data_IF_846158534205
#
_entry.id   IF_846158534205
#
_cell.length_a   1.000
_cell.length_b   1.000
_cell.length_c   1.000
_cell.angle_alpha   90.00
_cell.angle_beta   90.00
_cell.angle_gamma   90.00
#
_symmetry.space_group_name_H-M   'P 1'
#
loop_
_entity.id
_entity.type
_entity.pdbx_description
1 polymer ?
#
# COMPACT_ATOMS: atom_id res chain seq x y z
N UNK A 1 10.14 15.77 -6.28
CA UNK A 1 9.43 14.10 -5.78
C UNK A 1 8.02 15.32 -4.76
N UNK A 2 8.86 15.92 -4.09
CA UNK A 2 8.34 17.01 -3.08
C UNK A 2 6.72 16.75 -3.09
N UNK A 3 5.97 17.16 -4.11
CA UNK A 3 4.56 17.61 -4.70
C UNK A 3 3.67 15.86 -4.01
N UNK A 4 4.61 14.37 -4.42
CA UNK A 4 3.72 13.71 -3.98
C UNK A 4 3.97 12.95 -2.34
N UNK A 5 4.46 13.98 -1.46
CA UNK A 5 5.01 13.56 -0.22
C UNK A 5 4.29 14.44 0.80
N UNK A 6 3.85 15.79 0.01
CA UNK A 6 2.98 16.41 0.41
C UNK A 6 1.56 16.16 0.20
N UNK A 7 1.31 15.27 -0.98
CA UNK A 7 0.13 14.72 -1.27
C UNK A 7 -0.59 13.78 -0.07
N UNK A 8 0.38 12.95 0.15
CA UNK A 8 -0.20 11.94 1.75
C UNK A 8 -0.46 13.03 2.72
N UNK A 9 -0.17 14.35 3.05
CA UNK A 9 -0.75 14.97 4.16
C UNK A 9 -1.63 16.29 3.78
N UNK A 10 -1.99 16.24 2.66
CA UNK A 10 -2.81 17.11 2.03
C UNK A 10 -4.73 16.99 1.79
N UNK A 11 -4.62 17.07 2.89
CA UNK A 11 -6.98 17.14 3.27
C UNK A 11 -6.84 17.84 4.21
N UNK A 12 -7.61 18.85 3.90
CA UNK A 12 -8.31 20.15 5.16
C UNK A 12 -9.46 21.17 4.20
N UNK A 13 -10.84 21.81 5.02
CA UNK A 13 -11.07 21.29 5.94
C UNK A 13 -12.84 21.75 6.11
N UNK A 14 -13.47 21.57 6.87
CA UNK A 14 -14.84 21.36 7.59
C UNK A 14 -15.76 20.67 8.07
N UNK A 15 -17.10 20.93 8.86
CA UNK A 15 -17.81 20.48 9.82
C UNK A 15 -19.00 18.95 10.15
N UNK A 16 -18.85 18.39 10.78
CA UNK A 16 -20.24 17.87 11.47
C UNK A 16 -19.96 16.63 12.67
N UNK A 17 -20.55 16.78 13.62
CA UNK A 17 -20.74 16.17 15.07
C UNK A 17 -20.65 14.61 15.25
N UNK A 18 -19.96 14.37 16.45
CA UNK A 18 -20.28 13.03 16.99
C UNK A 18 -19.89 12.88 18.41
N UNK A 19 -21.17 12.61 19.35
CA UNK A 19 -20.57 12.31 21.03
C UNK A 19 -19.61 11.81 21.15
N UNK A 20 -18.92 12.68 22.08
CA UNK A 20 -17.35 11.97 22.51
C UNK A 20 -16.85 12.66 23.96
N UNK A 21 -17.08 12.99 25.47
CA UNK A 21 -16.83 13.07 26.18
C UNK A 21 -16.19 14.44 26.01
N UNK A 22 -16.37 15.48 26.18
CA UNK A 22 -15.96 16.80 25.84
C UNK A 22 -14.90 16.99 27.48
N UNK A 23 -14.99 16.00 28.54
CA UNK A 23 -13.91 15.66 29.87
C UNK A 23 -12.68 15.91 29.53
N UNK A 24 -12.03 15.35 28.70
CA UNK A 24 -10.57 14.66 28.77
C UNK A 24 -10.26 15.94 28.06
N UNK A 25 -9.10 17.52 29.19
CA UNK A 25 -8.23 18.41 28.78
C UNK A 25 -7.77 18.15 27.64
N UNK A 26 -7.77 19.14 26.44
CA UNK A 26 -6.88 19.13 25.99
C UNK A 26 -5.50 19.21 25.84
N UNK A 27 -4.68 18.61 24.61
CA UNK A 27 -3.14 19.24 24.98
C UNK A 27 -3.12 20.33 25.17
N UNK A 28 -1.93 20.96 26.41
CA UNK A 28 -0.87 21.74 25.89
C UNK A 28 -0.56 21.96 24.09
N UNK A 29 -0.29 23.19 23.59
CA UNK A 29 0.35 23.66 22.68
C UNK A 29 1.42 22.91 22.69
N UNK A 30 2.71 23.20 23.68
CA UNK A 30 4.07 22.31 23.72
C UNK A 30 3.86 20.75 23.74
N UNK A 31 2.89 19.87 24.56
CA UNK A 31 2.02 19.00 24.73
C UNK A 31 2.30 18.26 22.92
N UNK A 32 1.19 18.98 22.60
CA UNK A 32 0.86 18.77 20.79
C UNK A 32 2.13 18.45 20.12
N UNK A 33 2.88 19.78 19.92
CA UNK A 33 4.05 20.05 19.45
C UNK A 33 4.73 18.78 19.74
N UNK A 34 5.37 18.52 20.95
CA UNK A 34 6.15 16.99 21.28
C UNK A 34 5.54 15.85 20.45
N UNK A 35 4.09 15.83 20.88
CA UNK A 35 3.46 14.27 20.15
C UNK A 35 3.26 14.50 18.75
N UNK A 36 3.46 15.42 17.92
CA UNK A 36 3.35 15.21 16.35
C UNK A 36 4.62 14.91 16.09
N UNK A 37 6.02 15.77 16.51
CA UNK A 37 7.27 15.25 16.60
C UNK A 37 7.85 14.22 16.83
N UNK A 38 7.48 13.32 18.17
CA UNK A 38 7.24 11.60 18.31
C UNK A 38 6.85 10.58 17.46
N UNK A 39 5.51 11.15 16.59
CA UNK A 39 5.21 10.55 16.36
C UNK A 39 5.64 10.46 14.86
N UNK A 40 6.05 10.94 14.25
CA UNK A 40 6.86 11.49 12.89
C UNK A 40 8.16 10.55 13.13
N UNK A 41 9.01 10.82 14.41
CA UNK A 41 10.00 9.41 14.56
C UNK A 41 9.91 8.46 14.40
N UNK A 42 8.89 8.12 15.30
CA UNK A 42 8.28 6.60 15.15
C UNK A 42 7.84 5.72 14.09
N UNK A 43 7.34 6.54 13.32
CA UNK A 43 6.88 6.43 11.74
C UNK A 43 8.08 5.90 10.99
N UNK A 44 9.19 6.83 11.04
CA UNK A 44 10.37 6.47 10.26
C UNK A 44 11.52 5.12 11.00
N UNK A 45 11.27 5.32 12.41
CA UNK A 45 11.63 4.17 13.27
C UNK A 45 10.88 2.49 12.68
N UNK A 46 10.21 2.61 12.50
CA UNK A 46 9.38 1.96 11.85
C UNK A 46 9.37 1.54 10.46
N UNK A 47 9.46 2.46 9.96
CA UNK A 47 10.36 1.93 8.20
C UNK A 47 11.52 1.47 7.95
N UNK A 48 12.33 2.25 9.23
CA UNK A 48 13.85 1.57 9.45
C UNK A 48 13.74 0.13 10.12
N UNK A 49 12.69 -0.59 11.16
CA UNK A 49 12.38 -1.98 11.45
C UNK A 49 12.03 -2.82 10.22
N UNK A 50 11.38 -1.97 9.00
CA UNK A 50 10.86 -3.10 7.96
C UNK A 50 12.09 -3.37 7.09
N UNK A 51 12.71 -2.22 7.04
CA UNK A 51 14.14 -1.70 6.44
C UNK A 51 15.35 -3.15 6.27
N UNK A 52 15.38 -2.78 8.15
CA UNK A 52 16.08 -4.17 8.91
C UNK A 52 15.55 -5.53 8.81
N UNK A 53 14.26 -5.76 8.57
CA UNK A 53 13.48 -7.04 8.76
C UNK A 53 14.41 -8.36 7.80
N UNK A 54 13.94 -9.29 7.88
CA UNK A 54 14.61 -10.13 6.82
C UNK A 54 13.83 -10.82 5.60
N UNK A 55 12.77 -10.26 5.60
CA UNK A 55 11.92 -10.05 4.43
C UNK A 55 13.02 -8.98 3.68
N UNK A 56 13.04 -8.01 3.99
CA UNK A 56 14.41 -6.88 3.49
C UNK A 56 15.84 -7.27 3.19
N UNK A 57 16.22 -7.80 3.72
CA UNK A 57 17.19 -8.51 3.68
C UNK A 57 17.31 -9.39 2.40
N UNK A 58 16.51 -10.73 2.32
CA UNK A 58 15.67 -11.35 1.31
C UNK A 58 15.72 -10.94 0.20
N UNK A 59 14.83 -9.88 -0.13
CA UNK A 59 14.53 -9.11 -1.01
C UNK A 59 15.79 -8.65 -2.02
N UNK A 60 16.27 -7.65 -0.71
CA UNK A 60 17.46 -6.77 -1.70
C UNK A 60 18.51 -8.07 -2.17
N UNK A 61 18.75 -8.72 -1.61
CA UNK A 61 19.96 -10.03 -1.96
C UNK A 61 19.60 -10.81 -3.22
N UNK A 62 18.13 -10.98 -3.72
CA UNK A 62 17.04 -11.62 -4.54
C UNK A 62 17.00 -10.45 -5.44
N UNK A 63 16.18 -9.68 -5.52
CA UNK A 63 15.72 -8.48 -6.61
C UNK A 63 16.80 -7.38 -6.64
N UNK A 64 17.77 -7.05 -5.99
CA UNK A 64 18.52 -5.45 -6.08
C UNK A 64 19.85 -6.12 -6.49
N UNK A 65 20.66 -6.94 -5.89
CA UNK A 65 22.08 -7.60 -5.38
C UNK A 65 22.36 -7.61 -6.84
N UNK A 66 23.42 -6.82 -7.76
CA UNK A 66 23.97 -7.58 -8.50
C UNK A 66 24.58 -8.69 -8.30
N UNK A 67 23.92 -10.08 -9.27
CA UNK A 67 24.69 -11.37 -9.39
C UNK A 67 24.99 -11.84 -10.45
N UNK A 68 24.96 -11.60 -11.13
CA UNK A 68 25.96 -11.52 -12.91
C UNK A 68 25.41 -10.25 -13.77
N UNK A 69 26.04 -11.05 -15.21
CA UNK A 69 25.43 -10.08 -16.44
C UNK A 69 25.19 -10.60 -17.13
N UNK A 70 24.12 -10.13 -18.10
CA UNK A 70 23.20 -10.76 -19.08
C UNK A 70 24.21 -10.82 -20.13
N UNK A 71 23.83 -11.54 -21.14
CA UNK A 71 24.49 -11.09 -23.09
C UNK A 71 25.08 -10.35 -23.46
N UNK A 72 24.37 -9.11 -22.97
CA UNK A 72 24.78 -7.54 -23.70
C UNK A 72 25.45 -6.79 -22.60
N UNK A 73 25.54 -7.34 -21.43
CA UNK A 73 26.57 -6.79 -20.33
C UNK A 73 25.87 -6.25 -19.40
N UNK A 74 24.38 -6.27 -18.92
CA UNK A 74 23.42 -5.34 -18.22
C UNK A 74 23.60 -6.25 -16.72
N UNK A 75 23.48 -5.24 -15.79
CA UNK A 75 23.57 -6.30 -14.51
C UNK A 75 22.10 -6.90 -14.18
N UNK A 76 21.98 -8.48 -14.35
CA UNK A 76 21.18 -9.35 -13.76
C UNK A 76 21.53 -9.28 -11.88
N UNK A 77 20.04 -9.73 -11.71
CA UNK A 77 19.64 -9.72 -10.15
C UNK A 77 19.86 -11.42 -10.05
N UNK A 78 19.56 -11.67 -8.87
CA UNK A 78 19.70 -13.13 -8.48
C UNK A 78 18.08 -13.79 -8.87
N UNK A 79 17.55 -13.18 -8.93
CA UNK A 79 15.93 -13.42 -9.37
C UNK A 79 15.71 -12.92 -10.84
N UNK A 80 16.25 -12.21 -11.54
CA UNK A 80 16.36 -12.32 -13.10
C UNK A 80 17.13 -13.21 -13.77
N UNK A 81 17.44 -14.26 -13.00
CA UNK A 81 18.52 -15.48 -13.79
C UNK A 81 17.57 -17.04 -13.49
N UNK A 82 17.08 -16.60 -12.55
CA UNK A 82 16.23 -18.05 -11.69
C UNK A 82 14.83 -17.67 -12.74
N UNK A 83 14.10 -16.68 -12.64
CA UNK A 83 13.06 -15.65 -13.41
C UNK A 83 13.24 -16.17 -14.88
N UNK A 84 14.06 -15.53 -15.97
CA UNK A 84 14.58 -15.68 -17.31
C UNK A 84 14.54 -17.12 -17.55
N UNK A 85 15.42 -18.03 -17.18
CA UNK A 85 15.44 -19.89 -16.86
C UNK A 85 14.37 -20.00 -16.82
N UNK A 86 13.51 -19.67 -15.65
CA UNK A 86 11.98 -20.50 -15.89
C UNK A 86 11.37 -20.25 -17.23
N UNK A 87 11.28 -18.84 -17.48
CA UNK A 87 10.04 -18.13 -18.74
C UNK A 87 10.56 -19.09 -19.92
N UNK A 88 11.93 -19.62 -20.21
CA UNK A 88 12.35 -20.25 -20.80
C UNK A 88 12.12 -21.45 -21.43
N UNK A 89 11.52 -22.17 -19.98
CA UNK A 89 11.67 -23.54 -19.63
C UNK A 89 10.17 -23.62 -19.73
N UNK A 90 9.19 -23.32 -19.19
CA UNK A 90 7.43 -23.47 -18.43
C UNK A 90 7.06 -21.88 -18.68
N UNK A 91 5.76 -21.90 -19.53
CA UNK A 91 4.82 -21.01 -19.61
C UNK A 91 4.02 -20.31 -18.39
N UNK A 92 4.55 -19.24 -18.13
CA UNK A 92 4.01 -18.08 -16.97
C UNK A 92 2.50 -17.91 -17.40
N UNK A 93 1.91 -18.02 -18.60
CA UNK A 93 0.86 -17.35 -18.82
C UNK A 93 0.00 -17.79 -20.15
N UNK A 94 -1.49 -18.21 -19.69
CA UNK A 94 -2.45 -18.95 -20.34
C UNK A 94 -3.82 -18.21 -20.27
N UNK A 95 -4.46 -18.24 -21.36
CA UNK A 95 -5.77 -17.78 -21.54
C UNK A 95 -5.42 -16.01 -20.66
N UNK A 96 -4.86 -15.02 -21.23
CA UNK A 96 -4.21 -13.93 -20.54
C UNK A 96 -4.14 -13.86 -18.89
N UNK A 97 -3.77 -15.22 -17.97
CA UNK A 97 -3.55 -15.24 -17.04
C UNK A 97 -2.29 -16.11 -16.51
N UNK A 98 -2.34 -16.20 -15.05
CA UNK A 98 -1.26 -16.94 -14.73
C UNK A 98 -1.84 -18.75 -15.12
N UNK A 99 -0.56 -19.56 -15.39
CA UNK A 99 -0.73 -21.16 -15.56
C UNK A 99 -0.60 -22.12 -14.59
N UNK A 100 -1.55 -21.47 -13.38
CA UNK A 100 -1.28 -22.27 -12.56
C UNK A 100 -1.58 -23.57 -11.98
N UNK A 101 -2.86 -24.71 -13.16
CA UNK A 101 -3.04 -26.06 -13.40
C UNK A 101 -1.79 -26.82 -13.77
N UNK A 102 -1.00 -26.02 -14.96
CA UNK A 102 -0.05 -26.84 -15.65
C UNK A 102 1.28 -26.65 -14.87
N UNK A 103 1.46 -25.71 -14.19
CA UNK A 103 2.78 -25.23 -13.72
C UNK A 103 2.82 -26.12 -12.58
N UNK A 104 1.58 -26.93 -11.88
CA UNK A 104 1.88 -28.00 -10.81
C UNK A 104 3.21 -28.79 -10.75
N UNK A 105 3.45 -29.00 -9.84
CA UNK A 105 4.98 -29.85 -9.90
C UNK A 105 5.87 -28.97 -8.73
N UNK A 106 7.50 -29.64 -8.68
CA UNK A 106 8.14 -29.17 -8.36
C UNK A 106 9.83 -28.86 -8.65
N UNK A 107 10.31 -27.82 -8.92
CA UNK A 107 11.39 -27.20 -9.31
C UNK A 107 12.18 -27.50 -8.63
N UNK A 108 13.19 -28.11 -9.18
CA UNK A 108 14.41 -27.64 -8.07
C UNK A 108 15.80 -26.96 -9.25
N UNK A 109 16.33 -25.83 -8.81
CA UNK A 109 17.02 -25.31 -9.46
C UNK A 109 18.51 -26.42 -9.03
N UNK A 110 18.78 -26.56 -10.61
CA UNK A 110 20.35 -27.27 -11.32
C UNK A 110 21.56 -26.12 -11.50
N UNK A 111 22.60 -26.01 -10.10
CA UNK A 111 23.01 -24.82 -9.96
C UNK A 111 24.61 -25.45 -11.07
N UNK A 112 24.58 -26.93 -11.90
CA UNK A 112 25.54 -27.45 -13.19
C UNK A 112 25.12 -27.06 -14.50
N UNK A 113 23.69 -27.11 -14.70
CA UNK A 113 23.49 -27.24 -15.60
C UNK A 113 22.60 -25.49 -16.19
N UNK A 114 22.56 -24.85 -15.28
CA UNK A 114 21.88 -23.54 -14.65
C UNK A 114 20.29 -23.87 -15.26
N UNK A 115 19.83 -24.85 -15.06
CA UNK A 115 18.28 -25.21 -15.54
C UNK A 115 17.80 -25.69 -14.23
N UNK A 116 16.04 -25.60 -14.06
CA UNK A 116 15.02 -25.86 -13.84
C UNK A 116 14.81 -27.46 -13.95
N UNK A 117 15.33 -28.45 -12.82
CA UNK A 117 14.47 -29.72 -13.25
C UNK A 117 12.79 -30.34 -12.70
N UNK A 118 12.07 -29.91 -13.28
CA UNK A 118 10.64 -30.26 -12.68
C UNK A 118 10.30 -31.71 -12.67
N UNK A 119 9.55 -31.77 -11.21
CA UNK A 119 9.52 -33.11 -10.82
C UNK A 119 7.54 -33.16 -10.73
N UNK A 120 7.31 -33.84 -10.91
CA UNK A 120 5.50 -34.36 -10.38
C UNK A 120 5.60 -34.10 -8.69
N UNK A 121 4.48 -33.31 -8.28
CA UNK A 121 4.34 -33.77 -6.97
C UNK A 121 2.63 -33.93 -6.41
N UNK A 122 2.44 -34.51 -5.66
CA UNK A 122 1.12 -35.41 -4.81
C UNK A 122 0.20 -33.83 -4.29
N UNK A 123 1.19 -33.31 -3.75
CA UNK A 123 0.21 -31.88 -3.76
C UNK A 123 -0.38 -30.93 -3.99
N UNK A 124 -0.21 -31.32 -5.52
CA UNK A 124 -1.25 -30.12 -6.69
C UNK A 124 -0.38 -29.01 -6.49
N UNK A 125 0.52 -28.62 -6.12
CA UNK A 125 1.15 -27.30 -5.77
C UNK A 125 2.01 -26.94 -7.00
N UNK A 126 2.05 -25.55 -6.74
CA UNK A 126 3.73 -25.00 -7.55
C UNK A 126 4.97 -24.92 -6.56
N UNK A 127 5.69 -25.57 -6.50
CA UNK A 127 6.79 -25.49 -5.63
C UNK A 127 8.48 -25.05 -6.04
N UNK A 128 8.91 -24.09 -5.81
CA UNK A 128 10.38 -24.15 -6.20
C UNK A 128 11.28 -24.26 -5.28
N UNK A 129 12.78 -24.95 -5.40
CA UNK A 129 13.35 -25.23 -4.57
C UNK A 129 14.45 -24.20 -4.94
N UNK A 130 15.39 -23.62 -4.59
CA UNK A 130 16.38 -22.58 -5.18
C UNK A 130 17.56 -22.00 -3.80
N UNK A 131 18.61 -21.33 -4.34
CA UNK A 131 19.34 -21.08 -3.69
C UNK A 131 19.22 -19.70 -3.21
N UNK A 132 18.70 -19.01 -1.81
CA UNK A 132 18.20 -17.91 -1.85
C UNK A 132 19.35 -16.92 -2.46
N UNK A 133 20.82 -17.19 -2.40
CA UNK A 133 21.75 -15.84 -3.16
C UNK A 133 22.64 -16.82 -4.08
N UNK A 134 23.01 -15.93 -5.35
CA UNK A 134 23.96 -16.69 -6.13
C UNK A 134 25.34 -17.33 -5.65
N UNK A 135 25.79 -16.68 -4.06
CA UNK A 135 26.52 -17.69 -4.01
C UNK A 135 26.76 -18.50 -3.51
N UNK A 136 25.36 -19.29 -2.99
CA UNK A 136 25.00 -20.43 -2.07
C UNK A 136 24.77 -21.95 -2.98
N UNK A 137 25.54 -22.63 -2.82
CA UNK A 137 25.60 -23.73 -3.07
C UNK A 137 24.50 -25.07 -2.64
N UNK A 138 23.42 -24.45 -1.89
CA UNK A 138 22.41 -25.60 -1.27
C UNK A 138 21.22 -24.28 -1.78
N UNK A 139 20.27 -25.17 -2.43
CA UNK A 139 18.79 -24.76 -2.51
C UNK A 139 17.88 -24.41 -0.94
N UNK A 140 18.24 -23.55 -0.41
CA UNK A 140 17.98 -23.59 1.02
C UNK A 140 16.80 -22.44 1.03
N UNK A 141 16.47 -21.99 -0.10
CA UNK A 141 15.34 -21.00 -0.18
C UNK A 141 13.66 -22.07 -1.18
N UNK A 142 12.71 -21.73 -0.18
CA UNK A 142 11.53 -22.80 -1.23
C UNK A 142 9.73 -21.69 -1.05
N UNK A 143 10.16 -21.86 -2.46
CA UNK A 143 8.85 -20.76 -3.02
C UNK A 143 7.65 -22.17 -2.76
N UNK A 144 6.26 -21.89 -2.42
CA UNK A 144 5.37 -22.12 -2.72
C UNK A 144 4.23 -21.13 -3.33
N UNK A 145 3.48 -21.83 -4.39
CA UNK A 145 2.10 -21.24 -4.92
C UNK A 145 0.85 -22.33 -4.99
N UNK A 146 0.18 -22.29 -4.01
CA UNK A 146 -1.76 -23.20 -3.77
C UNK A 146 -2.45 -22.13 -3.68
N UNK A 147 -3.78 -23.24 -4.15
CA UNK A 147 -5.06 -22.55 -3.91
C UNK A 147 -5.51 -21.37 -4.69
N UNK A 148 -4.80 -21.34 -5.81
CA UNK A 148 -4.95 -20.22 -6.83
C UNK A 148 -6.05 -20.42 -7.45
N UNK A 149 -7.20 -19.48 -7.46
CA UNK A 149 -8.20 -19.17 -8.35
C UNK A 149 -8.85 -18.00 -8.86
N UNK A 150 -9.04 -18.05 -9.93
CA UNK A 150 -9.41 -16.55 -10.93
C UNK A 150 -10.67 -16.59 -11.27
N UNK A 151 -11.14 -14.81 -11.47
CA UNK A 151 -12.00 -14.71 -12.55
C UNK A 151 -11.72 -13.80 -13.52
N UNK A 152 -12.46 -14.72 -14.46
CA UNK A 152 -12.61 -14.65 -15.68
C UNK A 152 -13.24 -12.99 -15.88
N UNK A 153 -12.45 -11.91 -16.41
CA UNK A 153 -13.19 -10.58 -17.14
C UNK A 153 -13.37 -10.64 -18.25
N UNK A 154 -14.36 -10.01 -18.87
CA UNK A 154 -14.72 -9.62 -20.05
C UNK A 154 -15.14 -8.67 -20.33
N UNK A 155 -14.40 -7.74 -21.42
CA UNK A 155 -14.61 -6.16 -21.64
C UNK A 155 -15.35 -5.55 -22.73
N UNK A 156 -15.25 -5.05 -23.44
CA UNK A 156 -15.66 -4.67 -24.28
C UNK A 156 -14.87 -4.39 -25.70
N UNK A 157 -14.87 -4.92 -26.62
CA UNK A 157 -13.60 -5.48 -27.60
C UNK A 157 -13.39 -7.15 -27.70
N UNK A 158 -14.10 -7.37 -26.53
CA UNK A 158 -13.65 -8.93 -26.67
C UNK A 158 -12.51 -9.18 -25.56
N UNK A 159 -12.01 -8.52 -25.50
CA UNK A 159 -10.65 -8.38 -24.27
C UNK A 159 -10.84 -9.19 -22.95
N UNK A 160 -10.27 -10.75 -22.70
CA UNK A 160 -10.04 -11.20 -21.71
C UNK A 160 -8.62 -11.04 -20.52
N UNK A 161 -9.52 -11.29 -19.48
CA UNK A 161 -8.53 -10.85 -18.32
C UNK A 161 -8.88 -11.73 -17.53
N UNK A 162 -7.70 -13.00 -16.55
CA UNK A 162 -7.92 -13.64 -15.27
C UNK A 162 -7.44 -12.73 -14.15
N UNK A 163 -8.30 -12.59 -13.13
CA UNK A 163 -8.26 -11.25 -12.04
C UNK A 163 -8.03 -12.40 -10.98
N UNK A 164 -7.12 -12.39 -9.81
CA UNK A 164 -6.87 -13.24 -9.03
C UNK A 164 -8.27 -13.08 -7.81
N UNK A 165 -8.95 -14.40 -7.54
CA UNK A 165 -10.02 -14.22 -6.65
C UNK A 165 -9.26 -14.91 -5.05
N UNK A 166 -8.99 -15.82 -5.07
CA UNK A 166 -7.94 -16.79 -4.10
C UNK A 166 -6.76 -16.86 -3.96
N UNK A 167 -5.75 -17.20 -3.28
CA UNK A 167 -4.92 -17.95 -3.63
C UNK A 167 -3.92 -17.74 -2.21
N UNK A 168 -2.96 -18.57 -2.08
CA UNK A 168 -1.41 -19.05 -0.78
C UNK A 168 -0.29 -18.80 -1.60
N UNK A 169 0.78 -18.14 -1.22
CA UNK A 169 1.72 -17.83 -2.25
C UNK A 169 2.88 -17.95 -0.33
N UNK A 170 3.80 -18.78 -0.64
CA UNK A 170 4.80 -18.83 0.91
C UNK A 170 6.22 -18.80 0.28
N UNK A 171 7.01 -18.25 0.90
CA UNK A 171 8.28 -17.92 0.30
C UNK A 171 9.44 -18.36 2.11
N UNK A 172 10.01 -19.36 2.20
CA UNK A 172 11.06 -19.81 3.35
C UNK A 172 12.64 -19.51 3.24
N UNK A 173 13.27 -19.08 3.54
CA UNK A 173 14.54 -19.39 3.58
C UNK A 173 15.29 -20.28 4.87
N UNK A 174 16.02 -21.29 5.12
CA UNK A 174 16.60 -21.86 5.93
C UNK A 174 15.42 -22.25 6.96
N UNK A 175 13.98 -22.47 6.27
CA UNK A 175 12.60 -22.97 7.15
C UNK A 175 12.11 -21.47 8.03
N UNK A 176 12.97 -20.13 7.71
CA UNK A 176 12.32 -19.34 8.03
C UNK A 176 11.53 -18.50 7.16
N UNK A 177 10.58 -18.33 7.60
CA UNK A 177 9.27 -17.53 6.95
C UNK A 177 9.64 -16.38 6.53
N UNK A 178 10.11 -16.09 5.09
CA UNK A 178 10.30 -14.12 4.59
C UNK A 178 8.97 -13.55 4.18
N UNK A 179 8.32 -14.28 3.33
CA UNK A 179 7.07 -13.69 2.69
C UNK A 179 6.02 -14.40 2.81
N UNK A 180 5.12 -14.14 3.27
CA UNK A 180 3.53 -14.91 3.10
C UNK A 180 2.30 -14.31 2.15
N UNK A 181 1.84 -14.24 0.86
CA UNK A 181 0.78 -13.75 0.59
C UNK A 181 -0.26 -14.74 0.51
N UNK A 182 -1.77 -14.31 1.17
CA UNK A 182 -2.79 -14.84 1.28
C UNK A 182 -4.30 -13.85 0.91
N UNK A 183 -4.48 -14.17 -0.80
CA UNK A 183 -5.88 -13.84 -0.97
C UNK A 183 -6.95 -14.48 -0.54
N UNK A 184 -7.62 -14.43 0.46
CA UNK A 184 -8.65 -14.75 0.91
C UNK A 184 -10.00 -15.46 0.44
N UNK A 185 -10.59 -14.04 -0.14
CA UNK A 185 -11.33 -14.05 -1.01
C UNK A 185 -11.39 -12.88 -1.73
N UNK A 186 -11.36 -12.48 -2.84
CA UNK A 186 -11.71 -11.42 -3.77
C UNK A 186 -12.59 -11.52 -4.43
N UNK A 187 -13.63 -10.05 -4.64
CA UNK A 187 -14.87 -10.24 -5.75
C UNK A 187 -14.94 -8.98 -6.57
N UNK A 188 -15.25 -9.61 -8.02
CA UNK A 188 -15.20 -8.56 -8.79
C UNK A 188 -16.31 -8.60 -9.53
N UNK A 189 -17.12 -7.60 -10.02
CA UNK A 189 -18.37 -6.88 -10.22
C UNK A 189 -17.83 -6.26 -11.75
N UNK A 190 -18.59 -7.12 -13.09
CA UNK A 190 -18.36 -6.94 -14.50
C UNK A 190 -18.79 -5.95 -14.67
N UNK A 191 -18.08 -4.36 -15.28
CA UNK A 191 -18.51 -3.43 -16.07
C UNK A 191 -18.47 -3.56 -17.45
N UNK A 192 -18.73 -2.73 -18.77
CA UNK A 192 -18.47 -2.73 -19.92
C UNK A 192 -16.77 -2.52 -20.14
N UNK A 193 -16.23 -1.75 -19.56
CA UNK A 193 -14.91 -1.56 -19.38
C UNK A 193 -13.80 -1.74 -18.47
N UNK A 194 -14.54 -2.47 -17.04
CA UNK A 194 -13.79 -2.23 -16.08
C UNK A 194 -14.42 -3.50 -15.31
N UNK A 195 -13.45 -3.98 -14.50
CA UNK A 195 -13.66 -4.87 -13.26
C UNK A 195 -14.06 -4.75 -11.42
N UNK A 196 -14.75 -3.90 -11.36
CA UNK A 196 -14.44 -2.95 -9.88
C UNK A 196 -14.76 -3.98 -8.74
N UNK A 197 -13.31 -4.26 -7.84
CA UNK A 197 -13.21 -4.82 -6.77
C UNK A 197 -14.35 -4.45 -5.90
N UNK A 198 -15.48 -5.45 -5.39
CA UNK A 198 -16.73 -5.22 -4.58
C UNK A 198 -16.27 -5.81 -3.19
N UNK A 199 -15.17 -6.72 -2.98
CA UNK A 199 -14.91 -7.21 -2.08
C UNK A 199 -12.99 -7.69 -1.78
N UNK A 200 -12.34 -7.45 -1.02
CA UNK A 200 -11.10 -7.90 -0.96
C UNK A 200 -10.53 -8.01 0.69
N UNK A 201 -9.84 -9.21 1.03
CA UNK A 201 -9.49 -9.85 2.01
C UNK A 201 -8.10 -10.36 1.92
N UNK A 202 -7.07 -9.63 1.62
CA UNK A 202 -5.49 -9.45 1.77
C UNK A 202 -4.92 -9.83 2.79
N UNK A 203 -4.20 -10.27 2.81
CA UNK A 203 -3.15 -10.69 4.15
C UNK A 203 -1.27 -10.74 3.39
N UNK A 204 -0.67 -9.64 3.59
CA UNK A 204 0.99 -9.97 3.56
C UNK A 204 1.53 -9.88 4.57
N UNK A 205 2.45 -11.64 4.85
CA UNK A 205 3.15 -11.42 5.78
C UNK A 205 4.84 -10.97 5.16
N UNK A 206 5.65 -9.88 6.03
CA UNK A 206 6.75 -9.60 5.25
C UNK A 206 7.99 -9.43 6.59
N UNK A 207 8.55 -10.77 7.19
CA UNK A 207 9.41 -10.58 7.78
C UNK A 207 10.01 -9.66 8.54
N UNK A 208 9.84 -8.80 9.71
CA UNK A 208 8.79 -9.30 11.19
C UNK A 208 7.11 -9.15 10.95
N UNK A 209 6.74 -8.33 9.75
CA UNK A 209 5.51 -7.40 9.56
C UNK A 209 4.68 -8.24 8.65
N UNK A 210 3.10 -7.39 9.18
CA UNK A 210 1.90 -8.30 8.50
C UNK A 210 0.63 -6.76 7.95
N UNK A 211 1.02 -7.05 6.47
CA UNK A 211 0.01 -6.23 6.24
C UNK A 211 -1.42 -6.93 5.72
N UNK A 212 -2.32 -5.62 6.20
CA UNK A 212 -4.07 -6.47 5.81
C UNK A 212 -4.54 -5.45 4.93
N UNK A 213 -4.93 -5.55 3.75
CA UNK A 213 -5.72 -5.14 2.51
C UNK A 213 -7.13 -6.03 2.87
N UNK A 214 -7.87 -4.63 3.33
CA UNK A 214 -9.64 -5.17 3.36
C UNK A 214 -10.64 -4.27 2.37
N UNK A 215 -11.50 -4.41 1.43
CA UNK A 215 -12.16 -3.57 0.90
C UNK A 215 -13.68 -4.19 1.04
N UNK A 216 -14.67 -3.73 1.18
CA UNK A 216 -16.11 -3.81 1.35
C UNK A 216 -17.56 -2.79 0.77
N UNK A 217 -17.90 -3.44 -0.43
CA UNK A 217 -18.49 -2.43 -1.00
C UNK A 217 -20.10 -2.72 0.00
N UNK A 218 -20.40 -1.71 0.68
CA UNK A 218 -21.81 -1.92 2.10
C UNK A 218 -22.62 -1.63 1.18
N UNK A 219 -23.44 -0.64 0.64
CA UNK A 219 -23.80 -0.92 -0.51
C UNK A 219 -23.60 -0.47 -2.54
N UNK A 220 -24.66 -0.10 -2.73
CA UNK A 220 -24.24 0.27 -4.42
C UNK A 220 -23.25 1.70 -4.16
N UNK A 221 -23.38 2.34 -3.25
CA UNK A 221 -22.73 3.55 -3.46
C UNK A 221 -21.62 3.74 -2.25
N UNK A 222 -21.68 2.79 -1.36
CA UNK A 222 -20.76 3.33 -0.15
C UNK A 222 -19.92 1.83 -0.13
N UNK A 223 -18.10 2.22 0.10
CA UNK A 223 -16.87 1.62 0.16
C UNK A 223 -16.74 1.79 1.09
N UNK A 224 -16.01 0.65 2.01
CA UNK A 224 -15.24 0.65 3.43
C UNK A 224 -13.93 0.34 2.90
N UNK A 225 -12.48 0.84 2.60
CA UNK A 225 -11.37 0.01 2.43
C UNK A 225 -10.41 0.32 4.31
N UNK A 226 -10.24 -0.70 4.47
CA UNK A 226 -9.30 -0.95 5.53
C UNK A 226 -7.36 -1.69 5.30
N UNK A 227 -6.73 -0.47 5.54
CA UNK A 227 -5.29 -1.06 5.31
C UNK A 227 -4.64 -0.98 6.91
N UNK A 228 -3.95 -1.98 7.38
CA UNK A 228 -3.19 -1.78 8.32
C UNK A 228 -2.10 -2.65 8.23
N UNK A 229 -0.71 -1.99 8.52
CA UNK A 229 0.73 -2.55 8.66
C UNK A 229 1.06 -2.86 10.02
N UNK A 230 1.55 -3.86 10.41
CA UNK A 230 2.35 -3.52 11.97
C UNK A 230 3.15 -4.78 12.07
N UNK A 231 3.94 -5.10 13.22
CA UNK A 231 4.33 -6.11 13.70
C UNK A 231 4.74 -6.50 15.52
N UNK A 232 4.60 -7.60 15.94
CA UNK A 232 4.88 -8.32 16.70
C UNK A 232 5.90 -6.99 18.06
N UNK A 233 6.90 -7.09 17.35
CA UNK A 233 7.94 -5.59 17.58
C UNK A 233 7.50 -4.20 17.95
N UNK A 234 6.07 -3.86 18.30
CA UNK A 234 5.75 -2.71 18.08
C UNK A 234 5.63 -2.18 16.59
N UNK A 235 5.09 -0.93 16.79
CA UNK A 235 4.70 -0.33 14.86
C UNK A 235 3.34 -0.92 14.42
N UNK A 236 2.17 0.20 14.42
CA UNK A 236 0.96 0.16 14.00
C UNK A 236 1.15 0.97 12.99
N UNK A 237 0.74 0.67 11.93
CA UNK A 237 0.05 2.00 10.96
C UNK A 237 -1.11 1.12 10.19
N UNK A 238 -2.24 2.72 10.02
CA UNK A 238 -3.40 2.50 9.83
C UNK A 238 -4.11 2.88 8.45
N UNK A 239 -4.75 2.81 7.59
CA UNK A 239 -5.68 3.68 6.68
C UNK A 239 -7.08 3.15 6.67
N UNK A 240 -7.99 3.38 7.64
CA UNK A 240 -9.43 3.45 6.83
C UNK A 240 -10.08 4.50 6.24
N UNK A 241 -10.55 4.31 4.98
CA UNK A 241 -11.14 4.95 4.03
C UNK A 241 -12.74 4.57 4.09
N UNK A 242 -13.67 5.65 4.67
CA UNK A 242 -14.86 5.33 3.40
C UNK A 242 -15.55 6.36 2.74
N UNK A 243 -15.84 5.68 1.14
CA UNK A 243 -16.14 6.23 0.13
C UNK A 243 -17.27 6.51 -0.70
N UNK A 244 -18.31 6.91 -0.30
CA UNK A 244 -19.77 7.34 -0.76
C UNK A 244 -19.51 8.07 -1.84
N UNK A 245 -20.05 7.49 -3.21
CA UNK A 245 -20.16 7.90 -4.39
C UNK A 245 -21.70 8.21 -4.57
N UNK A 246 -21.30 9.28 -5.59
CA UNK A 246 -22.56 9.81 -5.91
C UNK A 246 -23.97 8.51 -6.74
N UNK A 247 -23.57 7.36 -7.39
CA UNK A 247 -24.18 6.37 -8.20
C UNK A 247 -23.71 4.89 -7.86
N UNK A 248 -24.69 4.17 -7.76
CA UNK A 248 -23.94 3.19 -8.24
C UNK A 248 -23.97 2.31 -9.42
N UNK A 249 -24.02 3.31 -10.26
CA UNK A 249 -23.70 2.66 -11.71
C UNK A 249 -22.51 3.33 -12.20
N UNK A 250 -21.40 2.43 -12.37
CA UNK A 250 -19.97 2.84 -12.43
C UNK A 250 -19.83 3.14 -13.84
N UNK A 251 -20.16 3.10 -14.74
CA UNK A 251 -20.57 3.44 -16.31
C UNK A 251 -20.42 4.76 -16.55
N UNK A 252 -21.46 5.31 -15.36
CA UNK A 252 -21.77 6.97 -15.70
C UNK A 252 -20.92 7.83 -15.16
N UNK A 253 -19.54 7.73 -14.59
CA UNK A 253 -18.96 8.87 -14.38
C UNK A 253 -17.92 9.14 -15.49
N UNK A 254 -18.05 10.49 -15.39
CA UNK A 254 -16.83 11.15 -16.35
C UNK A 254 -15.65 11.98 -15.72
N UNK A 255 -16.07 12.23 -14.50
CA UNK A 255 -14.80 12.30 -13.15
C UNK A 255 -15.09 12.31 -12.07
N UNK A 256 -13.87 12.11 -11.39
CA UNK A 256 -13.87 11.60 -9.90
C UNK A 256 -14.97 12.63 -9.11
N UNK A 257 -14.72 14.13 -9.56
CA UNK A 257 -15.88 15.18 -8.65
C UNK A 257 -17.39 14.63 -8.87
N UNK A 258 -17.38 14.15 -9.87
CA UNK A 258 -18.98 13.63 -10.39
C UNK A 258 -18.99 12.69 -10.13
N UNK A 259 -18.10 11.26 -9.24
CA UNK A 259 -18.15 9.78 -8.78
C UNK A 259 -18.59 9.88 -7.40
N UNK A 260 -17.53 10.85 -6.90
CA UNK A 260 -18.12 10.98 -5.49
C UNK A 260 -18.65 11.61 -4.65
N UNK A 261 -19.68 11.11 -3.74
CA UNK A 261 -20.11 12.22 -2.95
C UNK A 261 -19.66 12.55 -1.30
N UNK A 262 -18.98 12.01 -1.20
CA UNK A 262 -17.68 12.01 0.21
C UNK A 262 -16.55 11.32 0.82
N UNK A 263 -15.75 11.63 1.52
CA UNK A 263 -14.91 10.70 1.49
C UNK A 263 -14.44 10.90 2.83
N UNK A 264 -14.03 9.93 4.29
CA UNK A 264 -13.70 9.99 5.16
C UNK A 264 -12.79 8.80 5.57
N UNK A 265 -11.49 9.76 6.01
CA UNK A 265 -10.14 9.05 5.95
C UNK A 265 -10.01 9.48 7.69
N UNK A 266 -9.47 7.78 8.12
CA UNK A 266 -8.72 7.87 9.75
C UNK A 266 -7.43 6.70 9.31
N UNK A 267 -6.06 8.30 9.38
CA UNK A 267 -4.95 7.50 8.89
C UNK A 267 -4.78 6.89 10.89
N UNK A 268 -3.80 5.69 11.13
CA UNK A 268 -3.66 5.73 12.38
C UNK A 268 -1.75 5.66 12.53
N UNK A 269 -1.29 5.86 13.08
CA UNK A 269 0.22 5.48 14.02
C UNK A 269 0.42 5.54 15.88
N UNK A 270 0.18 4.49 15.70
CA UNK A 270 0.27 4.06 16.84
C UNK A 270 -0.98 4.71 17.83
N UNK A 271 -0.89 5.54 18.68
CA UNK A 271 -1.52 5.89 19.36
C UNK A 271 -1.96 7.27 18.98
N UNK A 272 -1.69 8.19 17.77
CA UNK A 272 -1.92 8.97 17.06
C UNK A 272 -3.09 8.62 15.77
N UNK A 273 -3.66 9.94 15.62
CA UNK A 273 -4.58 9.71 14.21
C UNK A 273 -4.52 10.59 13.89
N UNK A 274 -4.78 10.51 12.15
CA UNK A 274 -5.05 11.86 11.64
C UNK A 274 -6.73 11.29 11.39
N UNK A 275 -7.62 12.03 11.41
CA UNK A 275 -9.04 12.17 10.85
C UNK A 275 -9.46 13.10 9.89
N UNK A 276 -9.57 12.56 8.40
CA UNK A 276 -9.99 13.57 7.55
C UNK A 276 -11.34 13.28 6.92
N UNK A 277 -12.16 14.30 6.26
CA UNK A 277 -13.37 14.30 5.29
C UNK A 277 -13.37 14.80 4.51
N UNK A 278 -13.97 14.84 2.99
CA UNK A 278 -14.47 15.55 2.22
C UNK A 278 -15.49 15.37 1.88
N UNK A 279 -16.10 16.89 1.54
CA UNK A 279 -17.20 16.95 0.16
C UNK A 279 -17.34 17.01 -0.93
N UNK A 280 -16.78 16.09 -1.93
CA UNK A 280 -16.54 16.37 -3.14
C UNK A 280 -17.41 16.40 -3.80
N UNK A 281 -19.06 15.99 -3.60
CA UNK A 281 -20.08 16.51 -4.13
C UNK A 281 -20.61 18.53 -4.19
N UNK A 282 -19.90 18.96 -2.81
CA UNK A 282 -20.31 20.41 -2.70
C UNK A 282 -19.17 21.17 -3.84
N UNK A 283 -17.78 20.34 -4.62
CA UNK A 283 -16.86 20.65 -5.06
C UNK A 283 -17.29 20.56 -6.19
N UNK A 284 -18.02 19.59 -6.99
CA UNK A 284 -18.57 19.42 -8.04
C UNK A 284 -19.76 20.41 -8.39
N UNK A 285 -20.40 20.44 -7.58
CA UNK A 285 -21.58 21.31 -7.68
C UNK A 285 -21.07 23.08 -7.66
N UNK A 286 -20.36 23.19 -7.30
CA UNK A 286 -19.27 24.85 -7.51
C UNK A 286 -18.92 25.05 -9.23
N UNK A 287 -18.60 23.96 -9.45
CA UNK A 287 -18.30 23.84 -11.34
C UNK A 287 -16.91 23.73 -10.95
N UNK A 288 -16.19 23.26 -9.93
CA UNK A 288 -14.41 23.26 -9.74
C UNK A 288 -14.04 21.69 -9.81
N UNK A 289 -12.74 21.76 -9.64
CA UNK A 289 -12.36 20.21 -9.37
C UNK A 289 -11.56 20.42 -7.81
N UNK A 290 -11.07 19.44 -7.55
CA UNK A 290 -10.01 19.79 -5.98
C UNK A 290 -8.94 20.32 -6.14
N UNK A 291 -8.27 20.19 -7.23
CA UNK A 291 -7.02 20.88 -7.44
C UNK A 291 -7.29 22.46 -8.18
N UNK A 292 -8.27 22.96 -8.39
CA UNK A 292 -8.87 24.45 -8.93
C UNK A 292 -9.19 25.28 -7.68
N UNK A 293 -9.60 24.32 -6.49
CA UNK A 293 -10.16 25.61 -5.19
C UNK A 293 -9.21 26.55 -4.86
N UNK A 294 -9.91 27.63 -4.37
CA UNK A 294 -8.97 28.50 -3.16
C UNK A 294 -8.92 27.87 -1.61
N UNK A 295 -7.94 28.36 -1.69
CA UNK A 295 -7.64 27.96 0.16
C UNK A 295 -9.03 28.06 0.75
N UNK A 296 -9.53 29.12 0.75
CA UNK A 296 -11.28 29.50 1.30
C UNK A 296 -12.26 28.10 1.08
N UNK A 297 -12.12 27.92 -0.02
CA UNK A 297 -12.97 26.67 -0.61
C UNK A 297 -12.23 25.26 0.03
N UNK A 298 -10.74 25.00 0.06
CA UNK A 298 -10.75 23.93 0.38
C UNK A 298 -11.14 24.19 1.47
N UNK A 299 -10.60 24.85 2.75
CA UNK A 299 -10.69 24.95 4.00
C UNK A 299 -12.40 24.67 4.43
N UNK A 300 -13.33 25.03 3.18
CA UNK A 300 -14.53 24.81 3.50
C UNK A 300 -15.11 23.63 3.14
N UNK A 301 -14.27 22.50 2.61
CA UNK A 301 -14.92 20.83 1.70
C UNK A 301 -14.84 20.33 2.48
N UNK A 302 -13.14 20.03 3.32
CA UNK A 302 -12.16 19.00 3.29
C UNK A 302 -11.45 18.43 4.58
N UNK A 303 -12.55 18.75 5.85
CA UNK A 303 -12.06 18.33 7.18
C UNK A 303 -10.97 17.37 7.64
N UNK A 304 -9.91 18.03 8.36
CA UNK A 304 -9.04 17.36 9.16
C UNK A 304 -8.43 17.77 10.72
N UNK A 305 -8.16 16.71 11.14
CA UNK A 305 -7.85 17.11 12.77
C UNK A 305 -6.84 15.90 13.46
N UNK A 306 -6.00 16.34 13.80
CA UNK A 306 -5.17 15.40 14.91
C UNK A 306 -5.56 14.84 15.92
N UNK A 307 -5.30 13.79 16.48
CA UNK A 307 -5.82 13.19 17.58
C UNK A 307 -4.09 12.30 18.34
N UNK A 308 -4.52 12.26 19.73
CA UNK A 308 -3.65 11.38 20.06
C UNK A 308 -4.16 10.44 21.43
N UNK A 309 -4.22 9.44 21.78
CA UNK A 309 -4.95 8.70 22.93
C UNK A 309 -6.40 9.09 22.90
N UNK A 310 -7.19 9.80 21.64
CA UNK A 310 -8.33 10.02 21.67
C UNK A 310 -9.14 11.65 21.76
N UNK A 311 -7.62 12.03 22.54
CA UNK A 311 -7.53 14.14 22.80
C UNK A 311 -7.13 14.42 21.36
N UNK A 312 -7.84 15.73 21.21
CA UNK A 312 -7.48 16.68 20.07
C UNK A 312 -6.05 17.25 19.84
N UNK A 313 -5.35 16.95 19.20
CA UNK A 313 -3.57 17.59 19.65
C UNK A 313 -3.76 19.16 18.31
N UNK A 314 -4.36 19.31 16.73
CA UNK A 314 -4.08 20.27 16.33
C UNK A 314 -5.98 19.95 15.38
N UNK A 315 -6.45 21.31 14.84
CA UNK A 315 -6.94 21.41 13.65
C UNK A 315 -5.57 21.50 12.91
N UNK A 316 -5.61 21.03 11.46
CA UNK A 316 -5.24 21.08 10.22
C UNK A 316 -5.80 22.60 9.67
N UNK A 317 -5.06 23.34 9.21
CA UNK A 317 -5.86 24.60 7.97
C UNK A 317 -5.09 24.59 6.63
N UNK A 318 -5.35 24.69 5.63
CA UNK A 318 -4.63 25.67 4.49
C UNK A 318 -4.15 26.87 4.67
N UNK A 319 -3.18 27.69 4.10
CA UNK A 319 -3.49 29.07 3.58
C UNK A 319 -2.38 29.35 2.87
N UNK A 320 -2.24 30.89 2.48
CA UNK A 320 -1.29 30.88 2.05
C UNK A 320 -0.03 31.82 2.18
N UNK A 321 1.24 31.32 1.92
CA UNK A 321 2.17 32.34 2.13
C UNK A 321 3.18 32.25 0.66
N UNK A 322 3.45 33.81 0.15
CA UNK A 322 3.84 34.18 -0.96
C UNK A 322 3.41 33.49 -2.55
N UNK A 323 2.32 33.35 -2.30
CA UNK A 323 1.23 32.96 -3.31
C UNK A 323 1.93 31.35 -3.47
N UNK A 324 2.42 30.19 -2.45
CA UNK A 324 1.78 29.15 -2.73
C UNK A 324 1.03 28.33 -1.21
N UNK A 325 0.38 27.46 -1.76
CA UNK A 325 -0.15 27.29 -0.40
C UNK A 325 0.67 25.92 0.67
N UNK A 326 0.00 26.48 1.99
CA UNK A 326 0.78 25.68 3.49
C UNK A 326 -0.52 25.62 3.76
N UNK A 327 -0.15 24.25 4.38
CA UNK A 327 -0.50 23.48 5.23
C UNK A 327 0.17 23.75 6.81
N UNK A 328 -0.80 24.42 7.90
CA UNK A 328 -0.88 24.52 9.36
C UNK A 328 -1.59 23.58 10.27
N UNK A 329 -0.74 23.28 11.41
CA UNK A 329 -1.72 22.97 12.45
C UNK A 329 -2.07 24.28 13.57
N UNK A 330 -2.86 23.95 13.97
CA UNK A 330 -3.81 24.96 14.49
C UNK A 330 -3.75 24.22 16.18
N UNK A 331 -3.05 25.04 17.39
CA UNK A 331 -3.40 24.31 18.74
C UNK A 331 -4.03 24.82 19.67
N UNK A 332 -4.48 24.18 20.55
CA UNK A 332 -5.17 24.87 21.70
C UNK A 332 -5.10 26.34 22.35
N UNK A 333 -3.67 26.52 22.24
CA UNK A 333 -3.61 27.84 22.32
C UNK A 333 -3.89 28.95 21.28
N UNK A 334 -4.25 28.48 20.22
CA UNK A 334 -4.56 29.45 18.59
C UNK A 334 -2.99 29.52 17.71
N UNK A 335 -2.33 29.08 18.64
CA UNK A 335 -0.49 28.94 17.70
C UNK A 335 -0.66 28.20 16.59
N UNK A 336 -0.30 28.97 15.71
CA UNK A 336 -0.15 28.30 14.21
C UNK A 336 1.19 27.99 13.59
N UNK A 337 1.28 26.75 13.37
CA UNK A 337 2.59 26.32 13.07
C UNK A 337 2.58 25.50 11.72
N UNK A 338 3.48 25.74 10.40
CA UNK A 338 3.32 25.16 9.75
C UNK A 338 3.64 23.04 9.58
N UNK A 339 2.73 23.03 9.05
CA UNK A 339 3.26 21.55 8.73
C UNK A 339 4.36 20.87 8.22
N UNK A 340 5.11 21.51 7.40
CA UNK A 340 5.97 21.34 6.69
C UNK A 340 7.61 21.12 7.51
N UNK A 341 7.45 21.91 9.64
CA UNK A 341 7.79 22.08 10.33
C UNK A 341 8.85 20.51 11.03
N UNK A 342 7.36 19.74 10.24
CA UNK A 342 7.14 17.91 10.97
C UNK A 342 7.88 17.08 9.96
N UNK A 343 7.70 17.55 8.92
CA UNK A 343 7.89 16.60 7.57
C UNK A 343 8.68 16.82 6.49
N UNK A 344 9.34 18.23 6.26
CA UNK A 344 10.21 18.81 5.34
C UNK A 344 11.34 17.43 5.08
N UNK A 345 11.68 17.03 6.52
CA UNK A 345 12.88 16.06 6.35
C UNK A 345 12.17 14.39 5.90
N UNK A 346 11.00 14.23 5.29
CA UNK A 346 10.17 13.17 5.10
C UNK A 346 11.22 12.54 3.62
N UNK A 347 11.30 12.98 2.55
CA UNK A 347 11.37 12.70 1.51
C UNK A 347 13.45 12.00 1.60
N UNK A 348 13.98 12.85 2.34
CA UNK A 348 15.13 12.83 2.58
C UNK A 348 15.61 11.36 3.52
N UNK A 349 14.88 10.97 4.39
CA UNK A 349 14.87 10.45 5.34
C UNK A 349 14.31 8.93 4.72
N UNK A 350 13.05 9.34 4.37
CA UNK A 350 12.41 7.83 3.36
C UNK A 350 13.47 7.26 2.20
N UNK A 351 14.48 8.00 1.64
CA UNK A 351 15.68 7.64 0.38
C UNK A 351 16.74 7.57 1.41
N UNK A 352 17.21 7.81 2.91
CA UNK A 352 18.11 7.35 3.22
C UNK A 352 17.96 5.90 3.74
N UNK A 353 16.58 5.61 4.78
CA UNK A 353 16.32 4.45 4.82
C UNK A 353 16.21 3.44 3.96
N UNK A 354 15.47 3.68 2.67
CA UNK A 354 15.54 2.32 1.64
C UNK A 354 16.45 2.90 0.93
N UNK A 355 17.84 3.49 0.98
CA UNK A 355 18.84 3.87 -0.07
C UNK A 355 19.57 2.23 -0.66
N UNK A 356 19.77 1.70 -0.23
CA UNK A 356 20.20 0.46 -0.44
C UNK A 356 19.19 -0.55 -1.64
N UNK A 357 17.77 0.39 -1.62
CA UNK A 357 16.89 -0.13 -2.27
C UNK A 357 17.17 0.71 -3.75
N UNK A 358 17.49 1.55 -3.99
CA UNK A 358 17.52 2.60 -5.03
C UNK A 358 19.40 2.00 -5.97
N UNK A 359 18.69 2.35 -7.17
CA UNK A 359 20.06 1.80 -7.70
C UNK A 359 20.81 2.72 -7.81
N UNK A 360 22.27 2.97 -7.29
CA UNK A 360 23.65 3.68 -8.03
C UNK A 360 23.24 3.47 -9.31
N UNK A 361 23.23 4.64 -9.90
CA UNK A 361 23.39 4.47 -11.39
C UNK A 361 24.99 4.59 -11.67
#
# INVERSE_FOLDING_TARGET
MKRILLSLLATVALVSCGDKNDDAPAYSAEEAKAAVTATMNSFYDCLKKANDGGFADFFYNTVFKEAGRDQYGQKETWFDQLGDQFDRQFDLNKDNGFNYQELKGTYTWNSTTKQWDKTANTTNNIVWLFPATASSTTNNARGVVENYEDFKATFEGGDVSKLPIKGHAVVTVDNVKMLEVIIGNVRYEQNANFAVPTSADITIFTNPFTTTIRLTKQTAENFIFDFAFSSPQGCTTGLKANVKLTSGNYDSFATFEEAVDNIHVLAIQNDFQIIAQADVKSVHKSGKKIGDLTVEEANTYVKAELYKNGRKVADVKIDKENDEEVVYFIFSDGSKEKAEKYVSDFEDRVTEIFKRFTKTK
#
